data_IF_378803318251
#
_entry.id   IF_378803318251
#
_cell.length_a   1.000
_cell.length_b   1.000
_cell.length_c   1.000
_cell.angle_alpha   90.00
_cell.angle_beta   90.00
_cell.angle_gamma   90.00
#
_symmetry.space_group_name_H-M   'P 1'
#
loop_
_entity.id
_entity.type
_entity.pdbx_description
1 polymer ?
#
# COMPACT_ATOMS: atom_id res chain seq x y z
N UNK A 1 -2.53 19.37 -3.16
CA UNK A 1 -2.25 20.45 -2.12
C UNK A 1 -3.28 20.33 -1.00
N UNK A 2 -3.60 19.69 -0.53
CA UNK A 2 -4.64 18.88 1.05
C UNK A 2 -5.10 20.28 1.21
N UNK A 3 -6.07 21.33 1.37
CA UNK A 3 -6.78 22.21 2.39
C UNK A 3 -7.67 22.28 3.29
N UNK A 4 -7.95 22.95 4.17
CA UNK A 4 -8.83 22.78 4.76
C UNK A 4 -10.15 22.68 4.37
N UNK A 5 -11.24 23.21 5.68
CA UNK A 5 -12.41 23.30 4.57
C UNK A 5 -12.21 24.95 4.73
N UNK A 6 -11.90 25.48 5.07
CA UNK A 6 -11.36 27.19 5.01
C UNK A 6 -10.54 27.47 3.92
N UNK A 7 -9.73 26.77 2.77
CA UNK A 7 -9.04 26.85 1.86
C UNK A 7 -7.72 27.06 1.75
N UNK A 8 -7.29 26.60 3.55
CA UNK A 8 -5.90 26.83 3.90
C UNK A 8 -5.21 25.69 3.08
N UNK A 9 -3.98 25.51 2.87
CA UNK A 9 -2.98 24.53 3.20
C UNK A 9 -3.17 23.37 4.23
N UNK A 10 -3.43 22.41 4.17
CA UNK A 10 -3.05 21.60 5.83
C UNK A 10 -2.24 20.16 5.14
N UNK A 11 -1.36 21.04 5.95
CA UNK A 11 0.08 19.60 5.54
C UNK A 11 -0.53 18.47 6.60
N UNK A 12 -1.06 18.76 7.56
CA UNK A 12 -1.79 17.45 8.53
C UNK A 12 -2.63 16.30 8.04
N UNK A 13 -3.73 17.18 7.76
CA UNK A 13 -4.77 16.67 6.92
C UNK A 13 -3.99 15.61 5.56
N UNK A 14 -3.21 16.72 4.83
CA UNK A 14 -2.27 15.77 3.59
C UNK A 14 -1.81 14.65 4.00
N UNK A 15 -0.91 14.60 5.33
CA UNK A 15 -0.13 13.78 5.69
C UNK A 15 -1.30 12.33 6.69
N UNK A 16 -1.95 12.86 6.92
CA UNK A 16 -3.60 11.94 7.48
C UNK A 16 -3.76 10.74 6.48
N UNK A 17 -4.47 11.74 5.33
CA UNK A 17 -4.73 10.92 4.19
C UNK A 17 -3.58 10.13 3.56
N UNK A 18 -2.57 10.70 3.68
CA UNK A 18 -1.27 9.41 2.61
C UNK A 18 -0.90 8.41 3.60
N UNK A 19 -1.14 8.60 5.29
CA UNK A 19 -0.53 7.77 5.92
C UNK A 19 -2.07 6.54 5.73
N UNK A 20 -3.05 7.11 5.73
CA UNK A 20 -4.52 5.86 5.47
C UNK A 20 -4.25 5.07 4.38
N UNK A 21 -4.10 5.30 3.52
CA UNK A 21 -3.58 4.96 2.22
C UNK A 21 -2.74 4.42 2.17
N UNK A 22 -1.67 4.30 2.89
CA UNK A 22 -0.68 3.36 2.99
C UNK A 22 -1.35 1.39 3.18
N UNK A 23 -0.62 0.76 2.32
CA UNK A 23 -0.79 -0.49 2.89
C UNK A 23 -0.22 -0.63 4.67
N UNK A 24 -0.51 -1.62 5.11
CA UNK A 24 -0.05 -2.51 6.32
C UNK A 24 1.22 -2.76 5.80
N UNK A 25 2.15 -2.74 6.50
CA UNK A 25 3.60 -3.40 6.62
C UNK A 25 3.62 -4.52 6.03
N UNK A 26 2.84 -5.67 6.61
CA UNK A 26 2.86 -6.88 6.36
C UNK A 26 2.62 -7.23 5.00
N UNK A 27 1.75 -6.62 4.33
CA UNK A 27 1.34 -6.33 2.52
C UNK A 27 2.47 -6.14 2.30
N UNK A 28 2.98 -5.25 2.12
CA UNK A 28 4.56 -4.31 1.89
C UNK A 28 5.35 -5.77 1.79
N UNK A 29 5.59 -6.23 2.69
CA UNK A 29 6.58 -7.36 3.33
C UNK A 29 6.65 -8.61 2.38
N UNK A 30 5.14 -8.58 2.48
CA UNK A 30 4.61 -9.95 1.42
C UNK A 30 4.80 -10.00 0.09
N UNK A 31 4.54 -8.40 -0.52
CA UNK A 31 4.84 -8.14 -2.33
C UNK A 31 6.64 -8.17 -2.26
N UNK A 32 6.89 -8.02 -1.22
CA UNK A 32 9.20 -8.05 -1.27
C UNK A 32 9.08 -9.46 -1.80
N UNK A 33 8.62 -10.52 -0.74
CA UNK A 33 8.85 -11.59 -0.47
C UNK A 33 8.52 -12.05 -1.95
N UNK A 34 7.54 -11.93 -2.33
CA UNK A 34 7.16 -12.87 -3.84
C UNK A 34 7.92 -12.51 -4.97
N UNK A 35 8.15 -11.31 -4.75
CA UNK A 35 9.19 -10.43 -5.95
C UNK A 35 10.55 -11.31 -6.19
N UNK A 36 10.99 -11.58 -4.48
CA UNK A 36 12.21 -11.90 -4.27
C UNK A 36 11.92 -13.86 -4.82
N UNK A 37 11.00 -14.14 -4.47
CA UNK A 37 10.89 -15.52 -4.79
C UNK A 37 10.54 -15.75 -6.51
N UNK A 38 9.85 -14.99 -7.19
CA UNK A 38 10.10 -15.14 -8.73
C UNK A 38 11.51 -14.70 -9.26
N UNK A 39 12.37 -14.19 -8.60
CA UNK A 39 13.53 -14.06 -8.76
C UNK A 39 14.45 -15.10 -9.01
N UNK A 40 14.23 -15.67 -7.63
CA UNK A 40 14.75 -17.11 -6.93
C UNK A 40 14.71 -18.13 -8.32
N UNK A 41 13.33 -18.22 -8.03
CA UNK A 41 12.58 -19.70 -9.27
C UNK A 41 12.49 -19.22 -10.77
N UNK A 42 13.14 -18.24 -11.46
CA UNK A 42 13.10 -17.97 -12.68
C UNK A 42 11.42 -17.93 -13.22
N UNK A 43 10.24 -17.79 -11.88
CA UNK A 43 8.93 -17.46 -12.69
C UNK A 43 8.86 -16.44 -12.66
N UNK A 44 7.48 -15.41 -13.53
CA UNK A 44 6.78 -14.59 -13.58
C UNK A 44 5.06 -14.90 -12.76
N UNK A 45 5.01 -13.83 -12.35
CA UNK A 45 3.23 -13.77 -11.88
C UNK A 45 2.52 -13.18 -12.99
N UNK A 46 1.97 -13.95 -13.73
CA UNK A 46 0.84 -13.35 -14.88
C UNK A 46 -0.17 -12.57 -14.60
N UNK A 47 -0.59 -12.53 -13.31
CA UNK A 47 -1.90 -11.81 -13.07
C UNK A 47 -1.59 -10.94 -11.84
N UNK A 48 -2.80 -9.89 -11.42
CA UNK A 48 -2.92 -9.04 -10.02
C UNK A 48 -2.76 -10.25 -8.78
N UNK A 49 -2.05 -10.14 -7.88
CA UNK A 49 -2.16 -10.59 -7.00
C UNK A 49 -2.96 -9.99 -5.59
N UNK A 50 -3.70 -10.13 -5.03
CA UNK A 50 -4.48 -9.48 -4.05
C UNK A 50 -4.69 -10.00 -2.38
N UNK A 51 -4.05 -9.14 -1.43
CA UNK A 51 -4.23 -9.90 -0.58
C UNK A 51 -4.60 -9.31 0.30
N UNK A 52 -4.82 -10.17 1.39
CA UNK A 52 -5.95 -10.05 2.43
C UNK A 52 -5.37 -9.75 3.77
N UNK A 53 -4.92 -8.38 4.58
CA UNK A 53 -4.93 -8.11 5.83
C UNK A 53 -5.63 -8.71 6.54
N UNK A 54 -5.30 -8.80 7.82
CA UNK A 54 -5.67 -9.31 9.00
C UNK A 54 -7.15 -8.57 9.52
N UNK A 55 -7.60 -7.45 8.94
CA UNK A 55 -8.41 -6.68 8.90
C UNK A 55 -9.36 -6.67 7.68
N UNK A 56 -8.72 -7.99 7.23
CA UNK A 56 -9.85 -8.45 6.11
C UNK A 56 -9.92 -6.97 4.70
N UNK A 57 -9.17 -6.36 4.79
CA UNK A 57 -8.91 -5.28 3.59
C UNK A 57 -8.00 -5.73 2.88
N UNK A 58 -8.64 -5.57 1.45
CA UNK A 58 -8.18 -6.28 0.10
C UNK A 58 -7.46 -5.43 -0.20
N UNK A 59 -6.27 -5.69 -0.73
CA UNK A 59 -4.59 -5.07 -1.29
C UNK A 59 -4.08 -5.47 -2.11
#
# INVERSE_FOLDING_TARGET
MYKNKEGYPDPTAGRAVRKADKPPEEVINFRRAMKLMSVICHVRILGKVTVIDERGRRW
#
